data_IF_440902178516
#
_entry.id   IF_440902178516
#
_cell.length_a   1.000
_cell.length_b   1.000
_cell.length_c   1.000
_cell.angle_alpha   90.00
_cell.angle_beta   90.00
_cell.angle_gamma   90.00
#
_symmetry.space_group_name_H-M   'P 1'
#
loop_
_entity.id
_entity.type
_entity.pdbx_description
1 polymer ?
#
# COMPACT_ATOMS: atom_id res chain seq x y z
N UNK A 1 24.64 34.99 -24.63
CA UNK A 1 23.55 34.92 -23.45
C UNK A 1 22.91 33.50 -23.74
N UNK A 2 22.95 32.72 -23.22
CA UNK A 2 22.19 31.13 -23.44
C UNK A 2 21.24 30.99 -22.02
N UNK A 3 20.00 32.13 -22.92
CA UNK A 3 18.44 31.06 -21.79
C UNK A 3 18.67 30.00 -21.94
N UNK A 4 18.49 29.10 -20.60
CA UNK A 4 18.75 27.89 -20.44
C UNK A 4 17.62 27.54 -19.51
N UNK A 5 17.19 28.45 -18.43
CA UNK A 5 16.52 28.23 -17.18
C UNK A 5 14.73 28.13 -17.45
N UNK A 6 14.26 27.73 -18.02
CA UNK A 6 12.32 28.22 -18.38
C UNK A 6 11.63 26.55 -19.01
N UNK A 7 12.32 25.88 -19.12
CA UNK A 7 11.53 25.00 -19.68
C UNK A 7 11.39 23.23 -18.74
N UNK A 8 11.94 23.85 -17.82
CA UNK A 8 12.16 23.02 -16.29
C UNK A 8 10.92 22.80 -15.52
N UNK A 9 10.69 24.37 -15.60
CA UNK A 9 9.64 24.51 -14.21
C UNK A 9 8.12 24.48 -15.03
N UNK A 10 8.29 24.87 -16.35
CA UNK A 10 6.53 24.14 -17.24
C UNK A 10 6.83 22.61 -16.73
N UNK A 11 7.47 22.02 -17.47
CA UNK A 11 7.87 20.39 -16.99
C UNK A 11 7.01 19.87 -15.81
N UNK A 12 7.43 20.49 -14.80
CA UNK A 12 7.21 19.98 -13.21
C UNK A 12 5.88 20.71 -13.16
N UNK A 13 5.17 21.59 -13.46
CA UNK A 13 3.77 22.51 -13.47
C UNK A 13 2.74 21.03 -14.27
N UNK A 14 2.98 21.07 -15.75
CA UNK A 14 2.63 19.87 -16.40
C UNK A 14 2.37 18.46 -16.19
N UNK A 15 3.00 17.79 -15.07
CA UNK A 15 3.41 16.61 -14.39
C UNK A 15 2.08 16.90 -12.95
N UNK A 16 2.23 18.25 -12.20
CA UNK A 16 0.88 18.41 -11.21
C UNK A 16 -0.06 18.11 -11.58
N UNK A 17 -1.12 17.70 -12.69
CA UNK A 17 -2.37 17.55 -12.71
C UNK A 17 -2.74 15.94 -12.66
N UNK A 18 -1.56 15.01 -12.60
CA UNK A 18 -2.13 13.52 -12.90
C UNK A 18 -2.43 13.19 -11.91
N UNK A 19 -3.44 13.38 -11.72
CA UNK A 19 -4.14 12.46 -10.82
C UNK A 19 -4.53 10.74 -10.59
N UNK A 20 -3.10 10.67 -9.90
CA UNK A 20 -2.92 9.28 -9.57
C UNK A 20 -4.39 8.15 -8.88
N UNK A 21 -4.75 6.81 -9.72
CA UNK A 21 -5.56 6.26 -8.95
C UNK A 21 -4.85 6.08 -7.34
N UNK A 22 -6.26 5.82 -6.73
CA UNK A 22 -6.34 5.67 -5.13
C UNK A 22 -5.12 4.64 -4.80
N UNK A 23 -5.22 3.16 -5.32
CA UNK A 23 -4.42 2.14 -5.77
C UNK A 23 -3.00 2.76 -5.36
N UNK A 24 -2.60 3.16 -6.07
CA UNK A 24 -1.12 3.90 -6.18
C UNK A 24 -0.67 4.78 -4.71
N UNK A 25 -1.84 5.45 -4.66
CA UNK A 25 -1.45 6.83 -3.46
C UNK A 25 -1.42 5.62 -2.09
N UNK A 26 -2.60 4.64 -2.04
CA UNK A 26 -3.07 3.68 -0.69
C UNK A 26 -3.07 2.62 -1.04
N UNK A 27 -1.79 1.76 -1.50
CA UNK A 27 -1.25 0.74 -0.91
C UNK A 27 -1.82 -0.33 0.05
N UNK A 28 -2.62 -1.36 0.36
CA UNK A 28 -2.78 -2.57 1.17
C UNK A 28 -1.86 -2.90 1.72
N UNK A 29 -1.89 -2.59 3.29
CA UNK A 29 -1.22 -2.93 4.50
C UNK A 29 -1.13 -4.19 4.51
N UNK A 30 -0.20 -4.68 5.32
CA UNK A 30 -0.32 -5.76 5.81
C UNK A 30 -0.69 -5.60 7.59
N UNK A 31 -1.82 -6.38 8.19
CA UNK A 31 -2.35 -6.03 9.33
C UNK A 31 -1.18 -6.40 9.96
N UNK A 32 -0.27 -7.20 10.20
CA UNK A 32 0.64 -7.67 11.43
C UNK A 32 1.83 -6.46 11.09
N UNK A 33 2.37 -6.26 9.71
CA UNK A 33 3.87 -5.97 10.18
C UNK A 33 3.85 -4.24 9.38
N UNK A 34 2.53 -3.53 8.40
CA UNK A 34 2.19 -2.44 8.25
C UNK A 34 3.28 -2.29 6.77
N UNK A 35 3.90 -3.39 6.20
CA UNK A 35 4.11 -3.47 5.03
C UNK A 35 3.61 -3.14 3.92
N UNK A 36 3.97 -2.39 2.44
CA UNK A 36 2.67 -2.67 1.58
C UNK A 36 2.76 -4.00 1.01
N UNK A 37 1.76 -4.51 0.28
CA UNK A 37 1.71 -5.80 0.05
C UNK A 37 1.79 -5.98 -1.03
N UNK A 38 2.54 -7.22 -1.36
CA UNK A 38 2.99 -7.71 -2.94
C UNK A 38 1.73 -7.75 -3.58
N UNK A 39 2.14 -7.77 -5.06
CA UNK A 39 0.55 -8.28 -6.03
C UNK A 39 -0.18 -9.59 -5.17
N UNK A 40 0.75 -10.54 -4.69
CA UNK A 40 0.44 -11.81 -3.94
C UNK A 40 0.86 -11.52 -3.01
N UNK A 41 -0.82 -11.66 -2.34
CA UNK A 41 -0.99 -11.60 -0.78
C UNK A 41 -1.45 -12.24 0.13
N UNK A 42 -1.23 -13.10 1.22
CA UNK A 42 -1.61 -14.28 1.62
C UNK A 42 -3.41 -13.25 2.64
N UNK A 43 -4.69 -13.81 2.31
CA UNK A 43 -5.71 -13.79 3.05
C UNK A 43 -6.70 -14.65 4.06
N UNK A 44 -6.64 -13.95 5.15
CA UNK A 44 -7.11 -14.74 6.15
C UNK A 44 -8.48 -14.07 6.62
N UNK A 45 -9.74 -15.06 6.54
CA UNK A 45 -10.88 -14.77 6.89
C UNK A 45 -11.04 -15.16 7.95
N UNK A 46 -11.54 -14.48 9.32
CA UNK A 46 -12.05 -14.61 10.54
C UNK A 46 -13.38 -14.07 10.88
N UNK A 47 -14.64 -15.06 10.36
CA UNK A 47 -15.89 -14.34 10.53
C UNK A 47 -16.05 -13.77 12.08
N UNK A 48 -15.23 -14.39 12.95
CA UNK A 48 -15.55 -13.98 14.46
C UNK A 48 -14.70 -12.32 14.83
N UNK A 49 -14.02 -12.11 13.62
CA UNK A 49 -13.55 -10.88 13.82
C UNK A 49 -14.33 -9.85 13.38
N UNK A 50 -14.04 -8.67 13.93
CA UNK A 50 -14.18 -7.14 12.29
C UNK A 50 -13.06 -6.54 12.37
N UNK A 51 -12.46 -5.91 11.43
CA UNK A 51 -13.06 -6.56 9.83
C UNK A 51 -12.73 -8.24 9.95
N UNK A 52 -13.88 -8.71 9.42
CA UNK A 52 -13.50 -10.57 8.79
C UNK A 52 -12.32 -10.81 8.08
N UNK A 53 -11.81 -9.91 7.12
CA UNK A 53 -10.48 -10.49 6.18
C UNK A 53 -9.47 -9.41 6.72
N UNK A 54 -8.31 -10.51 6.61
CA UNK A 54 -6.68 -9.48 7.48
C UNK A 54 -6.33 -10.45 6.07
N UNK A 55 -5.20 -8.86 5.58
CA UNK A 55 -4.42 -9.26 4.67
C UNK A 55 -2.82 -9.36 5.48
N UNK A 56 -1.80 -10.27 4.61
CA UNK A 56 -0.61 -10.02 5.21
C UNK A 56 0.42 -10.77 3.78
N UNK A 57 1.58 -9.80 4.40
CA UNK A 57 2.48 -10.12 3.44
C UNK A 57 3.43 -11.05 2.93
N UNK A 58 3.41 -12.24 4.29
CA UNK A 58 3.79 -13.92 4.29
C UNK A 58 3.23 -14.81 5.17
N UNK A 59 3.49 -15.87 5.19
CA UNK A 59 2.48 -16.70 6.24
C UNK A 59 3.19 -16.60 7.97
N UNK A 60 4.41 -16.87 7.50
CA UNK A 60 4.85 -16.13 9.32
C UNK A 60 4.12 -14.83 9.85
N UNK A 61 3.84 -13.93 8.67
CA UNK A 61 2.83 -12.54 9.47
C UNK A 61 1.30 -12.76 9.71
N UNK A 62 1.22 -14.15 8.93
CA UNK A 62 -0.41 -14.40 9.19
C UNK A 62 0.00 -15.73 10.35
N UNK A 63 0.59 -16.37 10.86
CA UNK A 63 0.60 -17.19 11.76
C UNK A 63 0.89 -16.14 12.85
N UNK A 64 1.76 -15.56 13.28
CA UNK A 64 2.35 -14.64 14.22
C UNK A 64 0.53 -13.81 14.61
N UNK A 65 -0.28 -12.93 13.44
CA UNK A 65 -1.37 -12.37 14.07
C UNK A 65 -2.35 -13.13 14.39
N UNK A 66 -2.83 -14.78 13.89
CA UNK A 66 -3.31 -15.77 14.32
C UNK A 66 -3.35 -15.72 15.63
N UNK A 67 -2.11 -16.35 15.79
CA UNK A 67 -1.63 -16.82 17.46
C UNK A 67 -1.69 -15.59 18.55
N UNK A 68 -1.94 -14.20 18.11
CA UNK A 68 -1.65 -13.36 19.18
C UNK A 68 -4.30 -13.22 19.24
N UNK A 69 -4.36 -13.13 18.05
CA UNK A 69 -6.28 -12.89 18.12
C UNK A 69 -6.93 -14.45 18.49
N UNK A 70 -5.88 -15.53 18.87
CA UNK A 70 -7.04 -16.82 19.28
C UNK A 70 -6.60 -16.43 20.70
N UNK A 71 -7.95 -16.34 20.89
CA UNK A 71 -7.63 -16.37 22.56
C UNK A 71 -9.44 -16.11 22.65
#
# INVERSE_FOLDING_TARGET
MKKKNNDSMRDLEAFSDIKLPKSVLQPIRCDMCNKPLPKRHIIHKNICQDPPEHKFCSRECKDKWCAMHTK
#
